data_IF_721956551275
#
_entry.id   IF_721956551275
#
_cell.length_a   1.000
_cell.length_b   1.000
_cell.length_c   1.000
_cell.angle_alpha   90.00
_cell.angle_beta   90.00
_cell.angle_gamma   90.00
#
_symmetry.space_group_name_H-M   'P 1'
#
loop_
_entity.id
_entity.type
_entity.pdbx_description
1 polymer ?
#
# COMPACT_ATOMS: atom_id res chain seq x y z
N UNK A 1 15.61 13.31 -27.79
CA UNK A 1 16.41 11.49 -27.68
C UNK A 1 15.91 11.33 -26.25
N UNK A 2 14.73 9.97 -26.93
CA UNK A 2 14.14 9.18 -25.54
C UNK A 2 15.10 8.67 -24.31
N UNK A 3 15.16 8.62 -23.25
CA UNK A 3 15.98 7.76 -21.96
C UNK A 3 14.70 7.39 -21.66
N UNK A 4 15.03 5.97 -21.04
CA UNK A 4 14.37 4.94 -19.89
C UNK A 4 14.80 4.68 -18.77
N UNK A 5 14.21 5.12 -17.99
CA UNK A 5 14.82 5.21 -16.17
C UNK A 5 13.65 3.71 -15.96
N UNK A 6 14.41 3.28 -15.26
CA UNK A 6 14.23 1.93 -14.36
C UNK A 6 13.57 2.75 -12.76
N UNK A 7 12.75 2.56 -12.75
CA UNK A 7 11.66 2.66 -10.73
C UNK A 7 10.87 1.40 -10.76
N UNK A 8 9.93 1.14 -9.45
CA UNK A 8 9.26 0.60 -9.25
C UNK A 8 7.40 1.19 -9.46
N UNK A 9 6.31 0.24 -9.70
CA UNK A 9 5.55 0.41 -9.76
C UNK A 9 4.66 0.59 -8.12
N UNK A 10 3.77 1.83 -8.05
CA UNK A 10 3.48 2.40 -6.42
C UNK A 10 2.32 1.77 -6.62
N UNK A 11 1.65 1.12 -7.26
CA UNK A 11 -0.26 0.92 -7.34
C UNK A 11 -0.66 -0.46 -6.29
N UNK A 12 0.46 -1.08 -6.25
CA UNK A 12 -0.39 -2.18 -4.85
C UNK A 12 1.69 -3.12 -4.31
N UNK A 13 1.35 -3.75 -3.42
CA UNK A 13 2.45 -4.51 -3.04
C UNK A 13 2.93 -5.53 -3.56
N UNK A 14 2.74 -5.66 -5.05
CA UNK A 14 3.38 -6.93 -5.53
C UNK A 14 4.79 -6.20 -5.91
N UNK A 15 5.33 -5.33 -5.77
CA UNK A 15 6.73 -4.56 -6.10
C UNK A 15 7.21 -4.68 -7.65
N UNK A 16 6.12 -4.97 -8.82
CA UNK A 16 6.58 -4.39 -10.30
C UNK A 16 7.29 -3.52 -10.74
N UNK A 17 8.32 -3.97 -11.54
CA UNK A 17 9.18 -3.18 -12.11
C UNK A 17 8.79 -2.31 -13.46
N UNK A 18 8.87 -0.97 -13.36
CA UNK A 18 8.18 0.15 -14.81
C UNK A 18 9.39 0.77 -15.15
N UNK A 19 9.42 0.94 -16.71
CA UNK A 19 10.52 1.84 -16.97
C UNK A 19 9.39 2.83 -17.24
N UNK A 20 9.98 4.44 -17.41
CA UNK A 20 9.56 5.33 -17.57
C UNK A 20 10.47 6.28 -18.93
N UNK A 21 9.44 6.53 -19.84
CA UNK A 21 10.45 6.76 -20.90
C UNK A 21 9.94 8.86 -20.30
N UNK A 22 11.37 9.20 -21.01
CA UNK A 22 11.51 10.47 -20.62
C UNK A 22 12.22 11.14 -22.38
N UNK A 23 11.12 11.98 -22.94
CA UNK A 23 11.82 13.13 -24.01
C UNK A 23 12.05 14.52 -23.35
N UNK A 24 13.58 14.48 -22.88
CA UNK A 24 14.31 15.69 -22.05
C UNK A 24 13.65 15.27 -20.57
N UNK A 25 13.19 16.90 -19.59
CA UNK A 25 12.67 16.41 -18.96
C UNK A 25 10.86 15.93 -18.97
N UNK A 26 10.68 16.03 -19.42
CA UNK A 26 8.87 15.33 -19.98
C UNK A 26 8.80 13.87 -19.56
N UNK A 27 7.85 13.33 -19.23
CA UNK A 27 7.52 12.28 -19.34
C UNK A 27 6.07 11.47 -20.23
N UNK A 28 6.85 11.03 -21.30
CA UNK A 28 5.96 10.38 -22.12
C UNK A 28 5.43 9.23 -22.04
N UNK A 29 5.34 8.64 -21.36
CA UNK A 29 4.60 7.44 -21.13
C UNK A 29 5.73 6.48 -19.98
N UNK A 30 4.98 5.24 -19.93
CA UNK A 30 5.75 3.81 -19.22
C UNK A 30 5.80 2.72 -19.88
N UNK A 31 6.75 1.96 -19.68
CA UNK A 31 6.30 0.58 -20.18
C UNK A 31 6.94 -0.62 -19.19
N UNK A 32 6.58 -1.51 -19.23
CA UNK A 32 6.89 -2.70 -18.67
C UNK A 32 8.87 -2.90 -18.79
N UNK A 33 9.48 -2.95 -17.29
CA UNK A 33 10.59 -3.24 -17.32
C UNK A 33 11.09 -4.95 -17.36
N UNK A 34 11.50 -5.00 -18.82
CA UNK A 34 11.29 -6.46 -19.40
C UNK A 34 12.27 -7.46 -18.51
N UNK A 35 13.04 -6.84 -17.96
CA UNK A 35 14.31 -8.44 -17.36
C UNK A 35 13.74 -8.19 -15.85
N UNK A 36 12.93 -6.99 -15.08
CA UNK A 36 12.71 -7.07 -13.50
C UNK A 36 12.00 -8.43 -13.49
N UNK A 37 12.52 -9.45 -12.11
CA UNK A 37 12.43 -10.33 -11.41
C UNK A 37 11.25 -10.74 -11.47
N UNK A 38 10.22 -9.60 -10.62
CA UNK A 38 8.95 -10.00 -9.75
C UNK A 38 8.17 -9.83 -11.30
N UNK A 39 7.98 -9.45 -12.13
CA UNK A 39 6.69 -8.99 -13.30
C UNK A 39 7.22 -9.91 -14.58
N UNK A 40 8.24 -9.76 -14.55
CA UNK A 40 8.96 -10.74 -15.72
C UNK A 40 8.98 -9.58 -17.25
N UNK A 41 8.37 -8.71 -17.29
CA UNK A 41 8.36 -7.58 -18.43
C UNK A 41 6.53 -7.60 -18.78
N UNK A 42 5.59 -7.96 -17.79
CA UNK A 42 4.68 -7.30 -17.19
C UNK A 42 3.99 -6.18 -16.66
N UNK A 43 3.00 -5.72 -16.51
CA UNK A 43 2.31 -4.78 -16.42
C UNK A 43 1.03 -4.51 -16.02
N UNK A 44 0.30 -4.62 -14.79
CA UNK A 44 -1.34 -4.41 -15.40
C UNK A 44 -1.68 -2.81 -15.74
N UNK A 45 -2.98 -2.55 -15.53
CA UNK A 45 -3.40 -1.31 -16.30
C UNK A 45 -2.92 -0.69 -15.10
N UNK A 46 -2.86 -0.66 -13.65
CA UNK A 46 -2.78 0.57 -12.59
C UNK A 46 -1.33 0.72 -12.74
N UNK A 47 -0.59 -0.29 -13.20
CA UNK A 47 1.25 0.23 -13.07
C UNK A 47 1.26 0.89 -14.52
N UNK A 48 0.57 0.94 -15.54
CA UNK A 48 0.94 1.07 -16.41
C UNK A 48 0.18 3.36 -16.90
N UNK A 49 -0.83 3.51 -15.82
CA UNK A 49 -1.15 4.61 -15.36
C UNK A 49 -1.25 4.90 -14.57
N UNK A 50 0.18 4.46 -13.86
CA UNK A 50 0.36 4.81 -12.39
C UNK A 50 1.54 6.37 -12.28
N UNK A 51 1.50 6.75 -13.98
CA UNK A 51 2.22 8.17 -13.98
C UNK A 51 0.86 9.22 -13.56
N UNK A 52 -0.09 8.84 -13.55
CA UNK A 52 -1.36 9.84 -13.67
C UNK A 52 -1.53 11.33 -12.54
N UNK A 53 -0.97 9.91 -11.27
CA UNK A 53 -0.68 11.26 -10.36
C UNK A 53 0.08 12.05 -10.51
N UNK A 54 1.62 11.57 -10.92
CA UNK A 54 2.43 12.40 -11.35
C UNK A 54 2.25 13.85 -12.36
N UNK A 55 1.26 13.42 -12.98
CA UNK A 55 0.92 14.19 -14.40
C UNK A 55 -0.21 15.21 -13.88
N UNK A 56 -1.22 14.83 -12.34
CA UNK A 56 -1.75 15.60 -11.99
C UNK A 56 -1.13 15.97 -10.41
N UNK A 57 0.40 16.02 -10.62
CA UNK A 57 0.53 16.87 -9.28
C UNK A 57 0.28 17.92 -8.67
N UNK A 58 0.70 18.63 -7.57
CA UNK A 58 0.35 20.16 -7.57
C UNK A 58 1.47 20.68 -8.34
N UNK A 59 0.77 22.42 -8.47
CA UNK A 59 2.19 23.26 -9.19
C UNK A 59 2.00 24.39 -8.75
N UNK A 60 3.07 25.01 -8.64
CA UNK A 60 3.15 26.57 -8.30
C UNK A 60 2.23 26.85 -6.52
N UNK A 61 2.59 25.81 -5.60
CA UNK A 61 2.18 26.09 -4.24
C UNK A 61 3.33 26.40 -3.80
N UNK A 62 3.05 27.64 -2.94
CA UNK A 62 4.03 27.76 -1.66
C UNK A 62 4.39 27.07 -0.83
N UNK A 63 5.04 25.65 -0.97
CA UNK A 63 5.51 25.05 -0.21
C UNK A 63 6.09 25.72 1.44
N UNK A 64 7.02 26.73 1.56
CA UNK A 64 7.62 27.03 2.66
C UNK A 64 6.33 27.84 3.59
N UNK A 65 5.52 28.36 2.79
CA UNK A 65 4.27 29.01 3.89
C UNK A 65 3.28 28.28 4.01
N UNK A 66 3.09 26.94 2.91
CA UNK A 66 2.18 25.73 3.95
C UNK A 66 3.00 25.24 4.85
N UNK A 67 4.57 24.75 5.00
CA UNK A 67 5.00 24.26 5.69
C UNK A 67 4.91 24.97 6.95
N UNK A 68 4.90 26.37 6.79
CA UNK A 68 5.39 27.27 7.96
C UNK A 68 3.53 27.39 8.63
N UNK A 69 2.52 27.50 7.85
CA UNK A 69 1.24 27.45 8.77
C UNK A 69 1.11 26.19 9.51
N UNK A 70 1.42 25.01 8.45
CA UNK A 70 1.38 23.60 9.68
C UNK A 70 1.98 23.71 11.00
N UNK A 71 3.27 24.27 10.94
CA UNK A 71 3.91 24.37 12.34
C UNK A 71 3.30 25.28 13.62
N UNK A 72 2.84 26.27 12.75
CA UNK A 72 1.96 27.21 13.78
C UNK A 72 0.34 26.59 14.42
N UNK A 73 0.50 25.51 13.51
CA UNK A 73 -1.05 24.94 13.85
C UNK A 73 -0.17 23.67 14.72
N UNK A 74 0.49 22.94 14.77
CA UNK A 74 1.11 21.38 15.63
C UNK A 74 1.86 22.69 17.05
N UNK A 75 2.22 23.89 16.74
CA UNK A 75 2.44 24.43 17.88
C UNK A 75 1.51 24.84 18.96
N UNK A 76 -0.10 24.97 18.02
CA UNK A 76 -0.92 25.63 18.82
C UNK A 76 -1.66 24.14 19.91
N UNK A 77 -1.63 23.02 19.45
CA UNK A 77 -2.50 21.92 19.95
C UNK A 77 -1.35 21.56 21.17
N UNK A 78 -2.02 20.14 21.82
CA UNK A 78 -1.20 19.42 22.37
C UNK A 78 -0.87 18.10 22.17
N UNK A 79 0.05 17.81 22.25
CA UNK A 79 0.86 16.32 21.81
C UNK A 79 -1.03 15.67 21.78
N UNK A 80 -1.56 15.05 22.82
CA UNK A 80 -2.13 14.04 22.74
C UNK A 80 -3.32 14.44 21.77
N UNK A 81 -3.57 15.57 21.02
CA UNK A 81 -4.88 15.99 20.51
C UNK A 81 -4.27 16.18 18.91
N UNK A 82 -3.04 15.39 18.97
CA UNK A 82 -2.22 15.49 17.58
C UNK A 82 -2.63 14.23 17.01
N UNK A 83 -2.40 13.62 15.92
CA UNK A 83 -2.65 12.53 15.25
C UNK A 83 -1.83 12.11 13.89
N UNK A 84 -0.68 11.30 13.54
CA UNK A 84 -0.41 11.34 12.49
C UNK A 84 -0.26 9.86 11.88
N UNK A 85 -1.03 10.17 10.25
CA UNK A 85 -0.85 8.81 9.46
C UNK A 85 0.24 8.30 8.86
N UNK A 86 0.51 7.32 8.85
CA UNK A 86 1.18 6.63 8.16
C UNK A 86 0.76 5.75 6.65
N UNK A 87 1.09 6.11 5.41
CA UNK A 87 0.78 5.06 4.48
C UNK A 87 1.93 4.02 4.20
N UNK A 88 1.27 3.18 3.76
CA UNK A 88 1.98 1.92 3.27
C UNK A 88 2.08 2.70 1.11
N UNK A 89 2.16 3.87 0.96
CA UNK A 89 2.37 4.57 0.15
C UNK A 89 3.75 5.33 0.20
N UNK A 90 3.81 5.34 1.18
CA UNK A 90 5.63 6.29 1.74
C UNK A 90 6.41 4.69 1.34
N UNK A 91 7.81 5.61 1.07
CA UNK A 91 9.12 4.78 0.97
C UNK A 91 9.47 4.53 2.44
N UNK A 92 10.32 3.24 2.97
CA UNK A 92 11.07 2.73 4.50
C UNK A 92 11.44 4.04 4.70
N UNK A 93 12.34 4.49 4.64
CA UNK A 93 12.90 6.13 4.59
C UNK A 93 11.77 6.96 5.41
N UNK A 94 11.04 7.15 4.49
CA UNK A 94 9.73 8.01 5.21
C UNK A 94 9.42 7.36 6.16
N UNK A 95 8.93 5.93 6.47
CA UNK A 95 7.86 5.82 7.27
C UNK A 95 8.95 5.79 8.78
N UNK A 96 9.75 5.38 8.78
CA UNK A 96 11.16 5.90 10.01
C UNK A 96 10.99 7.15 10.17
N UNK A 97 11.10 8.33 9.56
CA UNK A 97 10.88 9.45 9.67
C UNK A 97 9.81 9.83 9.98
N UNK A 98 8.42 9.54 9.65
CA UNK A 98 6.94 9.90 10.10
C UNK A 98 6.73 9.23 11.90
N UNK A 99 7.53 8.22 12.02
CA UNK A 99 7.39 7.62 13.15
C UNK A 99 8.20 8.61 14.11
N UNK A 100 9.52 8.50 13.90
CA UNK A 100 10.49 8.97 15.00
C UNK A 100 10.03 10.72 15.23
N UNK A 101 9.30 11.08 13.81
CA UNK A 101 8.65 12.51 14.26
C UNK A 101 7.70 12.49 15.40
N UNK A 102 6.03 11.67 15.19
CA UNK A 102 5.77 11.12 16.09
C UNK A 102 6.03 10.67 17.61
N UNK A 103 6.83 9.89 17.60
CA UNK A 103 7.47 9.18 18.82
C UNK A 103 8.30 10.95 19.83
N UNK A 104 8.78 11.60 18.79
CA UNK A 104 9.73 12.71 19.71
C UNK A 104 8.81 13.82 19.65
N UNK A 105 7.71 13.73 19.50
CA UNK A 105 6.09 14.84 19.79
C UNK A 105 5.33 14.27 20.74
N UNK A 106 5.38 13.29 20.84
CA UNK A 106 4.29 12.34 21.87
C UNK A 106 2.77 12.27 20.92
N UNK A 107 3.03 12.45 19.65
CA UNK A 107 1.65 12.76 19.18
C UNK A 107 1.12 11.06 18.66
N UNK A 108 -0.23 10.85 18.78
CA UNK A 108 -0.59 9.68 18.12
C UNK A 108 -0.55 9.09 16.73
N UNK A 109 -0.15 7.87 16.80
CA UNK A 109 0.55 7.20 15.08
C UNK A 109 -0.94 6.00 14.82
N UNK A 110 -1.33 6.48 13.58
CA UNK A 110 -2.49 5.58 12.81
C UNK A 110 -1.31 5.05 11.86
N UNK A 111 -1.64 3.68 11.58
CA UNK A 111 -1.32 3.56 10.60
C UNK A 111 -2.53 2.08 10.17
N UNK A 112 -3.33 2.57 8.99
CA UNK A 112 -4.26 1.39 8.27
C UNK A 112 -3.47 0.50 7.12
N UNK A 113 -3.94 -0.78 6.99
CA UNK A 113 -3.11 -1.91 6.33
C UNK A 113 -4.02 -2.97 6.30
N UNK A 114 -5.43 -2.37 5.58
CA UNK A 114 -6.66 -3.12 4.36
C UNK A 114 -7.02 -4.17 5.85
N UNK A 115 -6.88 -4.05 7.42
CA UNK A 115 -7.36 -4.77 8.26
C UNK A 115 -6.59 -6.34 8.41
N UNK A 116 -5.27 -6.12 7.42
CA UNK A 116 -4.14 -7.09 7.73
C UNK A 116 -3.42 -7.06 8.58
N UNK A 117 -2.54 -7.57 9.05
CA UNK A 117 -1.26 -7.85 9.86
C UNK A 117 -0.02 -8.58 8.86
N UNK A 118 1.29 -8.22 9.83
CA UNK A 118 2.06 -8.64 9.44
C UNK A 118 2.60 -10.39 9.80
N UNK A 119 3.05 -10.68 8.61
CA UNK A 119 3.22 -12.47 8.74
C UNK A 119 4.66 -12.47 8.37
N UNK A 120 5.38 -12.50 9.16
CA UNK A 120 7.04 -12.81 9.33
C UNK A 120 7.60 -14.36 8.16
N UNK A 121 6.64 -15.67 8.32
CA UNK A 121 7.33 -15.93 6.94
C UNK A 121 5.98 -16.23 6.24
N UNK A 122 5.97 -15.92 4.89
CA UNK A 122 5.20 -15.10 3.87
C UNK A 122 5.54 -16.59 2.47
N UNK A 123 5.09 -17.18 1.82
CA UNK A 123 5.25 -17.58 0.55
C UNK A 123 5.71 -16.50 -0.98
N UNK A 124 6.81 -16.94 -1.34
CA UNK A 124 7.42 -16.13 -2.27
C UNK A 124 6.56 -16.63 -3.37
N UNK A 125 6.43 -15.60 -4.27
CA UNK A 125 5.64 -15.76 -5.88
C UNK A 125 5.93 -16.99 -6.39
N UNK A 126 7.10 -17.31 -6.35
CA UNK A 126 7.46 -19.16 -7.30
C UNK A 126 6.82 -19.99 -6.49
N UNK A 127 7.02 -19.84 -5.03
CA UNK A 127 6.22 -20.94 -4.22
C UNK A 127 5.00 -21.13 -4.27
N UNK A 128 4.32 -19.98 -4.49
CA UNK A 128 2.86 -19.86 -5.24
C UNK A 128 2.53 -19.95 -6.58
N UNK A 129 3.41 -20.28 -7.56
CA UNK A 129 3.23 -20.55 -9.29
C UNK A 129 3.72 -22.38 -8.80
N UNK A 130 4.75 -22.84 -7.77
CA UNK A 130 5.03 -23.88 -7.48
C UNK A 130 4.11 -24.93 -7.02
N UNK A 131 2.80 -24.30 -6.19
CA UNK A 131 2.04 -25.09 -4.88
C UNK A 131 1.65 -26.28 -5.83
N UNK A 132 1.18 -27.08 -5.08
CA UNK A 132 0.20 -28.13 -5.43
C UNK A 132 -1.59 -27.73 -5.47
N UNK A 133 -1.69 -27.22 -4.75
CA UNK A 133 -3.01 -26.97 -3.98
C UNK A 133 -2.64 -24.90 -3.55
N UNK A 134 -3.77 -24.44 -4.15
CA UNK A 134 -3.63 -22.72 -4.03
C UNK A 134 -5.36 -22.46 -3.06
N UNK A 135 -5.60 -22.03 -2.42
CA UNK A 135 -6.47 -20.77 -1.48
C UNK A 135 -6.06 -20.08 -1.92
N UNK A 136 -7.10 -19.40 -2.83
CA UNK A 136 -7.36 -17.91 -2.68
C UNK A 136 -8.10 -17.20 -2.15
N UNK A 137 -8.28 -16.26 -1.48
CA UNK A 137 -9.25 -15.30 -0.90
C UNK A 137 -9.13 -13.88 -1.12
N UNK A 138 -10.16 -13.00 -2.10
CA UNK A 138 -10.48 -12.13 -2.84
C UNK A 138 -10.70 -13.08 -4.30
N UNK A 139 -10.90 -11.08 -5.04
CA UNK A 139 -10.55 -11.50 -6.77
C UNK A 139 -9.50 -11.31 -6.76
N UNK A 140 -7.87 -12.20 -6.85
CA UNK A 140 -6.86 -11.55 -6.68
C UNK A 140 -6.20 -11.80 -8.45
N UNK A 141 -7.14 -12.36 -9.15
CA UNK A 141 -6.84 -12.42 -10.69
C UNK A 141 -7.52 -10.78 -11.41
N UNK A 142 -8.43 -10.13 -10.75
CA UNK A 142 -8.76 -8.78 -11.29
C UNK A 142 -7.92 -7.55 -10.63
N UNK A 143 -7.97 -7.99 -9.02
CA UNK A 143 -7.40 -6.93 -8.31
C UNK A 143 -5.82 -6.66 -8.46
N UNK A 144 -5.54 -7.80 -8.13
CA UNK A 144 -3.70 -8.05 -8.50
C UNK A 144 -3.33 -8.57 -9.51
N UNK A 145 -3.21 -8.20 -10.79
CA UNK A 145 -2.81 -9.42 -11.99
C UNK A 145 -1.92 -10.29 -12.15
N UNK A 146 -0.78 -9.45 -11.52
CA UNK A 146 0.50 -10.03 -11.45
C UNK A 146 0.75 -11.34 -10.27
N UNK A 147 -0.03 -11.57 -9.47
CA UNK A 147 -0.68 -12.45 -8.04
C UNK A 147 -1.54 -13.38 -9.05
N UNK A 148 -2.47 -12.73 -9.86
CA UNK A 148 -3.64 -13.96 -10.66
C UNK A 148 -2.78 -14.51 -11.54
N UNK A 149 -1.37 -14.00 -11.96
CA UNK A 149 -0.45 -15.23 -12.73
C UNK A 149 0.47 -15.86 -12.01
N UNK A 150 0.54 -15.84 -11.15
CA UNK A 150 1.35 -16.71 -10.00
C UNK A 150 0.13 -17.62 -10.20
N UNK A 151 -1.10 -17.59 -9.09
CA UNK A 151 -2.28 -18.35 -9.14
C UNK A 151 -2.00 -19.25 -10.74
N UNK A 152 -2.09 -18.61 -12.02
CA UNK A 152 -2.43 -19.28 -13.12
C UNK A 152 -1.57 -20.15 -13.18
N UNK A 153 -0.17 -19.65 -13.44
CA UNK A 153 0.67 -20.82 -13.44
C UNK A 153 0.91 -22.11 -12.39
N UNK A 154 0.49 -21.59 -10.88
CA UNK A 154 0.30 -22.99 -10.44
C UNK A 154 -0.82 -23.30 -11.05
N UNK A 155 -2.10 -23.70 -11.73
CA UNK A 155 -3.06 -24.06 -12.28
C UNK A 155 -2.34 -24.85 -13.38
N UNK A 156 -1.28 -24.19 -14.65
CA UNK A 156 -0.80 -24.95 -14.96
C UNK A 156 0.22 -25.97 -15.11
N UNK A 157 0.28 -25.74 -13.80
CA UNK A 157 1.46 -27.23 -12.82
C UNK A 157 0.68 -28.15 -11.94
N UNK A 158 -0.67 -28.17 -13.03
CA UNK A 158 -1.81 -29.23 -12.26
C UNK A 158 -2.13 -29.10 -10.68
N UNK A 159 -2.14 -27.38 -10.32
CA UNK A 159 -2.88 -27.30 -8.84
C UNK A 159 -3.92 -27.14 -8.91
N UNK A 160 -4.66 -27.79 -8.12
CA UNK A 160 -6.12 -27.81 -7.47
C UNK A 160 -6.46 -26.27 -7.27
N UNK A 161 -7.09 -25.28 -7.22
CA UNK A 161 -7.69 -24.05 -7.30
C UNK A 161 -8.96 -23.92 -6.34
N UNK A 162 -8.55 -23.56 -5.08
CA UNK A 162 -9.50 -23.16 -4.30
C UNK A 162 -10.39 -21.70 -4.06
N UNK A 163 -11.57 -21.04 -4.53
CA UNK A 163 -11.57 -19.43 -4.49
C UNK A 163 -12.70 -19.35 -3.75
N UNK A 164 -12.23 -18.54 -2.63
CA UNK A 164 -12.94 -17.25 -1.81
C UNK A 164 -13.55 -15.66 -2.25
N UNK A 165 -14.55 -15.55 -2.59
CA UNK A 165 -14.99 -14.18 -2.94
C UNK A 165 -16.29 -13.51 -2.53
N UNK A 166 -16.20 -12.23 -2.36
CA UNK A 166 -17.81 -11.96 -1.73
C UNK A 166 -18.64 -11.82 -2.80
N UNK A 167 -18.05 -11.07 -4.05
CA UNK A 167 -18.63 -11.16 -5.44
C UNK A 167 -18.53 -12.58 -6.15
N UNK A 168 -20.36 -12.87 -6.68
CA UNK A 168 -20.16 -14.46 -7.34
C UNK A 168 -20.15 -14.28 -8.48
N UNK A 169 -19.40 -13.22 -9.30
CA UNK A 169 -19.35 -12.93 -10.44
C UNK A 169 -17.50 -12.29 -10.55
N UNK A 170 -16.45 -13.03 -9.22
CA UNK A 170 -15.47 -12.54 -9.32
C UNK A 170 -14.28 -13.54 -10.29
N UNK A 171 -13.66 -12.57 -10.87
CA UNK A 171 -12.62 -12.86 -12.39
C UNK A 171 -11.84 -14.41 -11.77
N UNK A 172 -11.51 -14.25 -10.64
CA UNK A 172 -10.92 -15.57 -9.77
C UNK A 172 -11.64 -16.70 -10.29
N UNK A 173 -12.96 -16.65 -10.08
CA UNK A 173 -13.88 -17.86 -9.99
C UNK A 173 -13.64 -18.60 -11.37
N UNK A 174 -13.04 -18.05 -12.48
CA UNK A 174 -12.96 -18.68 -13.81
C UNK A 174 -11.89 -20.11 -13.94
N UNK A 175 -10.92 -19.77 -12.93
CA UNK A 175 -9.84 -21.11 -13.03
C UNK A 175 -9.88 -21.70 -11.61
N UNK A 176 -10.95 -21.47 -10.97
CA UNK A 176 -10.90 -22.53 -9.33
C UNK A 176 -11.76 -23.47 -10.03
N UNK A 177 -11.10 -24.55 -9.09
CA UNK A 177 -11.54 -25.86 -9.09
C UNK A 177 -13.19 -25.61 -7.81
N UNK A 178 -12.93 -25.41 -7.27
CA UNK A 178 -14.28 -25.13 -5.93
C UNK A 178 -13.78 -23.53 -5.63
N UNK A 179 -15.47 -23.43 -5.67
CA UNK A 179 -15.80 -21.38 -5.53
C UNK A 179 -16.38 -21.67 -3.94
N UNK A 180 -16.61 -20.95 -3.50
CA UNK A 180 -17.48 -20.88 -2.22
C UNK A 180 -17.15 -18.95 -2.03
N UNK A 181 -18.61 -18.37 -1.75
CA UNK A 181 -19.37 -17.04 -1.42
C UNK A 181 -19.18 -17.18 0.45
N UNK A 182 -18.56 -17.92 0.98
CA UNK A 182 -19.30 -18.10 2.27
C UNK A 182 -18.20 -17.64 3.38
N UNK A 183 -17.68 -17.33 4.56
CA UNK A 183 -16.73 -16.60 5.28
C UNK A 183 -15.37 -16.99 5.16
N UNK A 184 -14.74 -16.12 5.32
CA UNK A 184 -13.37 -16.65 5.51
C UNK A 184 -13.31 -18.33 6.15
N UNK A 185 -13.64 -17.30 7.46
CA UNK A 185 -13.67 -18.69 8.76
C UNK A 185 -13.98 -20.33 8.23
N UNK A 186 -15.16 -20.29 7.23
CA UNK A 186 -15.99 -21.04 6.90
C UNK A 186 -15.64 -22.41 5.66
N UNK A 187 -14.90 -21.06 4.89
CA UNK A 187 -14.04 -21.74 3.75
C UNK A 187 -12.91 -22.13 4.24
N UNK A 188 -12.10 -21.70 5.36
CA UNK A 188 -10.81 -22.29 5.74
C UNK A 188 -10.80 -24.08 6.30
N UNK A 189 -12.60 -24.04 7.43
CA UNK A 189 -12.63 -24.61 7.67
C UNK A 189 -13.05 -25.85 6.63
N UNK A 190 -13.95 -25.37 5.65
CA UNK A 190 -14.54 -26.55 5.19
C UNK A 190 -13.29 -27.16 4.37
N UNK A 191 -12.03 -26.57 3.93
CA UNK A 191 -11.33 -27.10 3.07
C UNK A 191 -9.71 -27.41 3.84
N UNK A 192 -10.09 -27.34 5.06
CA UNK A 192 -9.04 -27.84 6.46
C UNK A 192 -7.83 -29.04 6.37
N UNK A 193 -9.10 -29.80 5.60
CA UNK A 193 -8.61 -31.50 5.33
C UNK A 193 -7.67 -31.56 3.99
N UNK A 194 -7.77 -30.57 3.34
CA UNK A 194 -7.38 -30.68 1.97
C UNK A 194 -5.72 -30.02 1.83
N UNK A 195 -5.67 -28.97 3.03
CA UNK A 195 -4.39 -28.28 3.04
C UNK A 195 -3.23 -28.99 3.51
N UNK A 196 -2.11 -28.67 2.74
CA UNK A 196 -1.04 -28.88 2.81
C UNK A 196 0.38 -28.50 3.28
N UNK A 197 1.01 -29.16 3.78
CA UNK A 197 2.41 -28.40 3.82
C UNK A 197 2.67 -27.77 2.43
N UNK A 198 2.93 -28.33 1.19
CA UNK A 198 2.76 -28.06 -0.31
C UNK A 198 1.59 -26.70 -0.32
N UNK A 199 0.63 -26.95 -0.11
CA UNK A 199 0.08 -25.45 0.20
C UNK A 199 0.24 -23.74 -0.22
N UNK A 200 -0.99 -23.30 -0.42
CA UNK A 200 -0.38 -22.14 -0.44
C UNK A 200 -1.92 -21.14 -0.21
N UNK A 201 -1.90 -20.26 1.01
CA UNK A 201 -3.13 -19.41 0.99
C UNK A 201 -2.74 -18.34 0.48
N UNK A 202 -3.38 -17.16 -0.05
CA UNK A 202 -3.27 -16.07 -1.14
C UNK A 202 -3.97 -15.22 -0.39
N UNK A 203 -4.27 -14.28 -0.22
CA UNK A 203 -5.32 -13.25 0.02
C UNK A 203 -4.94 -11.85 0.64
N UNK A 204 -6.32 -11.04 0.06
CA UNK A 204 -5.89 -9.35 0.40
C UNK A 204 -7.17 -8.84 0.87
N UNK A 205 -7.85 -9.97 1.99
CA UNK A 205 -8.60 -9.76 2.67
C UNK A 205 -8.65 -10.68 3.80
N UNK A 206 -9.68 -10.09 4.96
CA UNK A 206 -10.36 -11.19 6.10
C UNK A 206 -11.66 -9.92 6.80
N UNK A 207 -12.27 -11.26 6.51
CA UNK A 207 -13.75 -10.86 7.38
C UNK A 207 -13.88 -10.64 8.88
N UNK A 208 -13.03 -10.95 9.98
CA UNK A 208 -12.40 -10.25 11.51
C UNK A 208 -11.18 -10.76 11.23
N UNK A 209 -10.46 -10.03 12.78
CA UNK A 209 -9.11 -10.61 12.98
C UNK A 209 -9.03 -11.46 13.62
N UNK A 210 -9.65 -12.62 13.88
CA UNK A 210 -10.07 -14.12 13.99
C UNK A 210 -9.52 -14.82 13.00
N UNK A 211 -9.92 -14.75 11.79
CA UNK A 211 -9.50 -15.24 10.24
C UNK A 211 -7.99 -15.01 10.28
N UNK A 212 -7.26 -13.80 10.96
CA UNK A 212 -5.81 -13.68 10.90
C UNK A 212 -4.98 -14.99 11.59
N UNK A 213 -5.77 -14.80 13.01
CA UNK A 213 -5.03 -15.55 13.55
C UNK A 213 -5.33 -16.89 13.19
N UNK A 214 -6.31 -17.62 12.61
CA UNK A 214 -6.50 -18.85 11.73
C UNK A 214 -5.37 -19.04 10.50
N UNK A 215 -5.20 -17.97 9.94
CA UNK A 215 -4.55 -17.60 8.85
C UNK A 215 -2.65 -18.23 8.76
N UNK A 216 -2.58 -17.67 10.54
CA UNK A 216 -0.87 -18.00 11.02
C UNK A 216 -1.16 -19.48 11.49
N UNK A 217 -2.24 -19.45 11.88
CA UNK A 217 -2.06 -20.94 12.30
C UNK A 217 -2.19 -22.64 11.44
N UNK A 218 -1.74 -22.07 10.47
CA UNK A 218 -1.91 -22.97 9.37
C UNK A 218 -0.53 -23.80 9.05
N UNK A 219 -0.91 -25.16 8.82
CA UNK A 219 0.10 -25.69 8.44
C UNK A 219 1.06 -25.65 7.24
N UNK A 220 0.26 -24.41 6.15
CA UNK A 220 0.79 -23.89 4.47
C UNK A 220 1.24 -22.99 4.58
N UNK A 221 2.07 -22.27 4.26
CA UNK A 221 2.91 -20.72 3.98
C UNK A 221 1.54 -19.67 3.60
N UNK A 222 1.50 -19.10 3.99
CA UNK A 222 0.01 -17.63 3.26
C UNK A 222 1.09 -16.57 2.90
N UNK A 223 -0.08 -15.96 2.26
CA UNK A 223 0.90 -14.47 1.22
C UNK A 223 -0.35 -13.46 1.32
N UNK A 224 -0.16 -12.46 2.02
CA UNK A 224 -0.55 -11.58 1.86
C UNK A 224 -0.68 -10.67 1.03
N UNK A 225 -1.63 -10.26 0.05
CA UNK A 225 -1.42 -9.03 -0.80
C UNK A 225 -1.89 -8.21 -0.18
N UNK A 226 -1.50 -6.55 -0.11
CA UNK A 226 -1.71 -5.21 0.30
C UNK A 226 -1.99 -4.34 -0.97
N UNK A 227 -2.84 -3.30 -0.43
CA UNK A 227 -3.70 -2.84 -1.52
C UNK A 227 -2.48 -1.21 -1.86
N UNK A 228 -1.47 -0.91 -0.97
CA UNK A 228 -0.63 0.39 -1.00
C UNK A 228 1.10 -0.43 -1.18
N UNK A 229 2.26 0.01 -1.88
CA UNK A 229 3.04 -0.48 -2.29
C UNK A 229 4.43 -1.64 -1.03
N UNK A 230 3.91 -0.74 -0.28
CA UNK A 230 5.06 -0.89 0.86
C UNK A 230 4.46 -0.90 2.07
N UNK A 231 3.18 -1.48 2.33
CA UNK A 231 2.39 -1.83 3.58
C UNK A 231 3.13 -2.99 4.36
N UNK A 232 3.91 -3.89 3.52
CA UNK A 232 4.83 -4.68 3.98
C UNK A 232 5.71 -4.25 4.91
N UNK A 233 6.56 -3.01 4.49
CA UNK A 233 7.68 -2.27 5.05
C UNK A 233 7.07 -1.60 6.36
N UNK A 234 6.06 -1.26 6.11
CA UNK A 234 5.50 -0.15 7.34
C UNK A 234 4.94 -0.94 8.18
N UNK A 235 4.27 -2.30 8.00
CA UNK A 235 4.70 -3.25 8.91
C UNK A 235 5.60 -3.94 9.74
N UNK A 236 6.54 -3.35 8.94
CA UNK A 236 7.69 -3.62 10.05
C UNK A 236 8.66 -2.57 11.37
N UNK A 237 8.22 -1.88 10.91
CA UNK A 237 8.43 -0.57 11.61
C UNK A 237 6.71 0.11 12.57
N UNK A 238 6.07 -0.08 12.15
CA UNK A 238 4.54 0.21 12.73
C UNK A 238 3.58 -0.73 12.94
N UNK A 239 3.01 -0.55 13.92
CA UNK A 239 1.59 -1.69 13.97
C UNK A 239 0.78 -0.91 13.49
N UNK A 240 -0.24 -1.83 12.83
CA UNK A 240 -1.58 -1.63 11.96
C UNK A 240 -2.53 -1.21 12.94
N UNK A 241 -3.40 -0.40 12.86
CA UNK A 241 -4.47 -1.04 13.57
C UNK A 241 -5.54 -1.14 12.10
N UNK A 242 -6.45 -1.63 13.04
CA UNK A 242 -8.11 -2.02 12.29
C UNK A 242 -8.87 -0.64 12.33
N UNK A 243 -9.81 -0.93 11.51
CA UNK A 243 -11.22 0.04 11.11
C UNK A 243 -11.11 0.78 12.67
N UNK A 244 -11.86 0.09 13.18
CA UNK A 244 -12.29 0.48 14.99
C UNK A 244 -11.37 1.35 15.57
N UNK A 245 -9.91 0.82 15.67
CA UNK A 245 -9.17 1.97 16.24
C UNK A 245 -8.67 2.79 15.58
N UNK A 246 -8.89 3.01 14.15
CA UNK A 246 -8.40 4.15 13.17
C UNK A 246 -9.68 5.12 13.75
N UNK A 247 -10.77 4.30 13.70
CA UNK A 247 -11.98 5.74 14.00
C UNK A 247 -12.02 5.79 15.79
N UNK A 248 -11.70 5.22 16.84
CA UNK A 248 -11.20 5.86 17.60
C UNK A 248 -10.64 6.71 17.73
N UNK A 249 -9.03 6.44 17.41
CA UNK A 249 -8.03 7.57 16.84
C UNK A 249 -8.65 8.66 16.29
N UNK A 250 -9.18 8.86 15.07
CA UNK A 250 -9.89 10.33 14.38
C UNK A 250 -11.21 10.50 15.71
N UNK A 251 -11.72 10.02 16.36
CA UNK A 251 -12.42 10.53 17.14
C UNK A 251 -11.76 11.12 18.59
N UNK A 252 -10.51 10.67 18.97
CA UNK A 252 -9.88 11.34 19.63
C UNK A 252 -8.65 12.76 19.67
N UNK A 253 -9.03 12.39 18.08
CA UNK A 253 -7.98 13.43 17.21
C UNK A 253 -8.58 15.11 16.50
N UNK A 254 -8.03 16.25 17.22
CA UNK A 254 -8.37 17.57 16.92
C UNK A 254 -7.58 18.32 15.30
N UNK A 255 -6.35 17.88 15.38
CA UNK A 255 -4.86 18.33 14.07
C UNK A 255 -4.91 16.80 13.72
N UNK A 256 -5.38 16.30 12.70
CA UNK A 256 -4.70 15.43 12.02
C UNK A 256 -3.41 15.49 11.02
N UNK A 257 -2.57 14.77 10.90
CA UNK A 257 -1.54 14.98 9.97
C UNK A 257 -1.46 13.69 8.82
N UNK A 258 -1.60 13.83 7.98
CA UNK A 258 -1.89 12.78 6.96
C UNK A 258 -0.64 12.48 5.85
N UNK A 259 0.36 11.45 6.03
CA UNK A 259 1.19 11.41 5.41
C UNK A 259 0.82 10.49 3.84
N UNK A 260 0.58 11.06 2.57
CA UNK A 260 0.64 10.20 1.56
C UNK A 260 -0.70 9.10 1.61
N UNK A 261 -1.36 9.40 1.99
CA UNK A 261 -2.66 8.97 2.01
C UNK A 261 -4.43 9.48 1.64
N UNK A 262 -4.75 8.65 1.68
CA UNK A 262 -6.36 8.84 1.17
C UNK A 262 -7.12 8.24 2.15
N UNK A 263 -7.12 9.02 3.34
CA UNK A 263 -8.07 8.45 4.54
C UNK A 263 -9.43 8.80 4.55
N UNK A 264 -9.82 9.37 3.67
CA UNK A 264 -11.25 10.14 3.31
C UNK A 264 -11.70 8.37 2.28
N UNK A 265 -11.18 8.07 1.11
CA UNK A 265 -11.48 6.94 0.68
C UNK A 265 -11.69 5.93 1.28
N UNK A 266 -10.36 5.56 2.44
CA UNK A 266 -10.51 4.29 2.98
C UNK A 266 -11.38 4.58 3.98
N UNK A 267 -12.04 5.28 4.46
CA UNK A 267 -12.99 5.40 5.60
C UNK A 267 -13.99 5.88 6.23
N UNK A 268 -15.48 5.26 6.24
CA UNK A 268 -16.35 5.78 6.48
C UNK A 268 -16.66 6.39 7.58
N UNK A 269 -15.98 7.37 7.61
CA UNK A 269 -15.92 8.55 8.91
C UNK A 269 -16.41 10.09 8.37
N UNK A 270 -16.83 10.48 9.11
CA UNK A 270 -17.44 12.21 9.24
C UNK A 270 -16.45 12.77 9.83
N UNK A 271 -15.65 13.48 8.66
CA UNK A 271 -14.17 13.86 8.80
C UNK A 271 -13.83 15.84 9.37
N UNK A 272 -15.78 15.79 9.05
CA UNK A 272 -15.76 17.35 9.99
C UNK A 272 -15.77 17.37 11.18
N UNK A 273 -15.64 16.08 12.15
CA UNK A 273 -15.40 16.39 13.32
C UNK A 273 -14.06 16.51 13.92
N UNK A 274 -13.13 16.48 12.83
CA UNK A 274 -11.96 16.70 13.12
C UNK A 274 -11.74 18.43 12.81
N UNK A 275 -11.02 19.23 13.65
CA UNK A 275 -10.91 20.18 13.94
C UNK A 275 -9.97 20.89 12.78
N UNK A 276 -8.77 20.23 12.33
CA UNK A 276 -7.84 20.96 11.67
C UNK A 276 -7.35 19.00 11.06
N UNK A 277 -7.08 19.18 9.29
CA UNK A 277 -6.71 18.31 8.55
C UNK A 277 -5.15 19.02 8.08
N UNK A 278 -4.69 18.23 7.94
CA UNK A 278 -2.83 18.85 7.19
C UNK A 278 -2.79 17.54 6.94
N UNK A 279 -2.28 17.66 5.37
CA UNK A 279 -1.40 16.68 4.25
C UNK A 279 -0.84 16.87 3.78
N UNK A 280 0.16 15.91 3.43
CA UNK A 280 1.36 15.92 2.58
C UNK A 280 1.39 15.07 1.33
N UNK A 281 0.95 15.22 -0.05
CA UNK A 281 0.38 14.75 -0.68
C UNK A 281 1.27 15.37 -2.15
N UNK A 282 1.45 14.80 -3.27
CA UNK A 282 2.13 14.88 -4.33
C UNK A 282 0.96 15.33 -5.15
N UNK A 283 -0.55 14.48 -5.09
CA UNK A 283 -1.30 14.83 -6.38
C UNK A 283 -2.54 15.12 -5.52
N UNK A 284 -3.73 15.74 -6.09
CA UNK A 284 -4.91 15.40 -5.68
C UNK A 284 -5.80 14.16 -5.32
N UNK A 285 -6.41 14.02 -4.16
CA UNK A 285 -7.19 12.95 -3.62
C UNK A 285 -8.08 13.57 -2.81
N UNK A 286 -9.44 12.47 -1.85
CA UNK A 286 -10.18 13.06 -1.65
C UNK A 286 -9.70 13.64 -0.12
N UNK A 287 -8.79 13.20 0.76
CA UNK A 287 -8.33 13.77 1.51
C UNK A 287 -7.77 15.21 1.30
N UNK A 288 -6.98 15.21 0.45
CA UNK A 288 -6.37 16.74 0.14
C UNK A 288 -7.58 17.54 -0.58
N UNK A 289 -8.78 17.76 -0.77
CA UNK A 289 -9.99 18.04 -1.16
C UNK A 289 -10.71 18.53 0.29
N UNK A 290 -10.34 18.01 1.68
CA UNK A 290 -11.27 18.15 2.56
C UNK A 290 -10.24 19.28 3.71
N UNK A 291 -8.98 18.98 3.31
CA UNK A 291 -7.60 19.28 3.85
C UNK A 291 -7.17 20.95 4.29
N UNK A 292 -7.25 21.67 5.48
CA UNK A 292 -6.81 22.79 5.21
C UNK A 292 -5.76 23.19 5.25
N UNK A 293 -4.83 22.53 4.77
CA UNK A 293 -3.40 22.67 4.84
C UNK A 293 -2.69 21.77 3.97
N UNK A 294 -2.76 21.95 2.37
CA UNK A 294 -2.45 20.92 1.64
C UNK A 294 -0.46 21.39 1.72
N UNK A 295 -0.12 20.05 1.89
CA UNK A 295 1.94 20.57 1.58
C UNK A 295 2.41 20.05 0.48
N UNK A 296 2.35 20.41 -0.82
CA UNK A 296 2.92 19.45 -1.83
C UNK A 296 4.30 18.49 -1.60
N UNK A 297 4.62 17.25 -1.97
CA UNK A 297 5.56 16.33 -1.43
C UNK A 297 5.90 15.95 -2.89
N UNK A 298 7.38 15.39 -3.10
CA UNK A 298 8.13 14.46 -3.97
C UNK A 298 6.58 13.58 -4.16
N UNK A 299 7.07 13.21 -5.46
CA UNK A 299 6.04 11.80 -5.46
C UNK A 299 7.87 10.61 -5.73
N UNK A 300 7.11 9.36 -5.57
CA UNK A 300 7.77 8.09 -6.09
C UNK A 300 8.70 8.24 -7.25
N UNK A 301 8.22 9.22 -8.33
CA UNK A 301 9.47 9.51 -9.36
C UNK A 301 10.17 10.32 -8.99
N UNK A 302 10.25 11.29 -8.55
CA UNK A 302 11.04 12.48 -8.11
C UNK A 302 12.13 12.25 -6.50
N UNK A 303 12.06 10.89 -6.02
CA UNK A 303 12.58 10.93 -5.09
C UNK A 303 13.26 9.37 -5.35
N UNK A 304 14.17 8.94 -4.18
CA UNK A 304 15.34 8.02 -4.02
C UNK A 304 14.14 7.38 -2.76
N UNK A 305 14.64 5.88 -2.96
CA UNK A 305 13.72 5.35 -1.67
C UNK A 305 14.07 3.72 -2.12
N UNK A 306 12.93 3.07 -0.95
CA UNK A 306 12.62 1.29 -0.82
C UNK A 306 11.49 0.95 -0.41
N UNK A 307 11.15 0.15 -1.45
CA UNK A 307 9.55 -0.66 -1.20
C UNK A 307 9.66 -2.26 -0.45
N UNK A 308 9.30 -2.35 0.26
CA UNK A 308 9.25 -3.56 0.38
C UNK A 308 7.83 -4.73 0.08
N UNK A 309 7.89 -5.06 -0.83
CA UNK A 309 7.05 -6.23 -1.61
C UNK A 309 5.95 -7.28 -0.53
N UNK A 310 5.06 -7.82 -1.02
CA UNK A 310 4.35 -8.73 -0.09
C UNK A 310 4.89 -9.97 0.18
N UNK A 311 6.11 -10.39 -0.51
CA UNK A 311 6.53 -11.86 -0.05
C UNK A 311 8.36 -10.86 0.56
N UNK A 312 8.34 -10.32 1.08
CA UNK A 312 9.13 -9.48 2.11
C UNK A 312 10.53 -8.91 1.37
N UNK A 313 10.49 -8.62 0.13
CA UNK A 313 11.70 -8.13 -0.54
C UNK A 313 11.79 -6.92 -1.06
N UNK A 314 12.70 -6.89 0.17
CA UNK A 314 13.08 -5.13 -0.51
C UNK A 314 13.51 -4.53 -1.55
N UNK A 315 12.84 -3.63 -2.41
CA UNK A 315 13.57 -3.18 -3.54
C UNK A 315 13.69 -1.91 -3.68
N UNK A 316 14.89 -0.91 -4.14
CA UNK A 316 15.57 -0.13 -4.25
C UNK A 316 15.01 0.95 -5.37
N UNK A 317 14.78 1.85 -5.10
CA UNK A 317 14.37 3.25 -6.31
C UNK A 317 15.19 4.11 -6.34
N UNK A 318 15.41 4.73 -7.61
CA UNK A 318 15.86 6.29 -7.51
C UNK A 318 15.36 6.74 -8.74
N UNK A 319 15.04 8.55 -8.01
CA UNK A 319 14.21 9.43 -8.86
C UNK A 319 14.80 9.59 -10.55
N UNK A 320 13.46 9.52 -11.06
CA UNK A 320 13.69 9.33 -12.50
C UNK A 320 13.40 10.95 -12.88
N UNK A 321 13.15 12.27 -12.70
CA UNK A 321 12.63 13.28 -12.58
C UNK A 321 12.92 14.18 -11.58
N UNK A 322 13.60 15.35 -12.09
CA UNK A 322 13.67 16.48 -11.04
C UNK A 322 12.35 16.84 -10.31
N UNK A 323 12.34 17.89 -9.08
CA UNK A 323 11.33 17.99 -9.12
C UNK A 323 11.78 19.19 -7.58
N UNK A 324 10.69 20.09 -7.42
CA UNK A 324 11.14 21.75 -6.90
C UNK A 324 10.47 21.56 -5.54
N UNK A 325 9.19 20.21 -5.73
CA UNK A 325 9.08 20.12 -3.97
C UNK A 325 9.85 19.56 -3.14
N UNK A 326 9.46 19.14 -1.73
CA UNK A 326 10.57 18.80 -0.63
C UNK A 326 9.52 17.73 -0.67
N UNK A 327 11.28 16.73 -0.29
CA UNK A 327 10.50 15.15 0.82
C UNK A 327 10.30 15.09 1.31
N UNK A 328 9.51 14.27 1.65
CA UNK A 328 8.60 14.18 3.48
C UNK A 328 9.75 14.19 4.20
N UNK A 329 10.89 14.06 4.15
CA UNK A 329 11.70 13.84 5.52
C UNK A 329 11.95 14.83 5.34
N UNK A 330 12.20 15.95 4.45
CA UNK A 330 12.80 17.57 4.58
C UNK A 330 11.44 18.40 4.89
N UNK A 331 10.60 18.27 5.12
CA UNK A 331 9.19 18.38 5.37
C UNK A 331 9.19 18.43 7.08
N UNK A 332 9.67 17.18 7.73
CA UNK A 332 9.55 16.52 9.25
C UNK A 332 10.91 16.81 9.40
N UNK A 333 12.01 17.97 8.91
CA UNK A 333 13.08 18.53 9.80
C UNK A 333 12.55 19.94 9.63
N UNK A 334 11.78 20.90 8.68
CA UNK A 334 11.37 21.66 8.90
C UNK A 334 10.08 21.97 10.26
N UNK A 335 9.23 20.84 10.00
CA UNK A 335 8.00 20.97 11.06
C UNK A 335 8.88 20.58 12.75
N UNK A 336 9.87 20.27 13.24
CA UNK A 336 10.25 19.75 14.05
C UNK A 336 11.71 21.35 14.79
N UNK A 337 11.21 22.19 13.83
CA UNK A 337 12.00 24.05 14.81
C UNK A 337 11.38 23.96 15.31
#
# INVERSE_FOLDING_TARGET
MFEIKHTLCPSCSVGCGINVILDGEEIVGTFPYKRHPVNAGKNCLNGRNSIDCYNSKFKDVDSDKAIADALNEIKSCNASDVSVICSGNDTVEEIEAIKEFAESNGFNVGFYADDLKNFDDVASYDELAGAGKVFVIGDLLYENPLIGRRIVHAKQNDAKIYALSKNENAVTFNIADETSTSSVQEFLDKFAGEMDESSVVVFNYVDAAGDLDKLESLSCKVLPVFSKPNTKGALTIIDSKSTDEMVELFDNTKLLLVFNDDVVDDFDYDFTRISKIITLACCENDTTKIADIVIPVKSWLEQDGSFVNAMGEEQNFTSVVESDNPGIVEVIEELNK
#
